data_IF_583100320229
#
_entry.id   IF_583100320229
#
_cell.length_a   1.000
_cell.length_b   1.000
_cell.length_c   1.000
_cell.angle_alpha   90.00
_cell.angle_beta   90.00
_cell.angle_gamma   90.00
#
_symmetry.space_group_name_H-M   'P 1'
#
loop_
_entity.id
_entity.type
_entity.pdbx_description
1 polymer ?
#
# COMPACT_ATOMS: atom_id res chain seq x y z
N UNK A 1 29.72 -3.57 11.05
CA UNK A 1 28.88 -2.51 11.27
C UNK A 1 27.60 -2.89 11.10
N UNK A 2 26.50 -2.39 11.89
CA UNK A 2 24.80 -2.92 11.60
C UNK A 2 24.69 -1.90 10.07
N UNK A 3 24.39 -3.04 10.04
CA UNK A 3 23.41 -2.82 8.03
C UNK A 3 22.05 -1.91 8.12
N UNK A 4 21.88 -1.05 7.72
CA UNK A 4 20.70 -0.59 7.30
C UNK A 4 19.80 -1.34 6.44
N UNK A 5 18.66 -1.57 7.46
CA UNK A 5 17.73 -2.67 6.66
C UNK A 5 16.90 -1.90 5.59
N UNK A 6 17.24 -2.50 4.86
CA UNK A 6 16.20 -2.08 3.68
C UNK A 6 14.94 -1.71 4.14
N UNK A 7 14.01 -1.12 3.79
CA UNK A 7 12.67 -0.36 3.83
C UNK A 7 11.81 -0.15 2.36
N UNK A 8 10.68 -0.75 2.55
CA UNK A 8 10.09 -0.93 1.53
C UNK A 8 8.71 -0.22 1.38
N UNK A 9 8.24 -0.61 0.17
CA UNK A 9 6.55 0.28 -0.09
C UNK A 9 6.29 -0.81 -0.64
N UNK A 10 5.07 -1.24 0.21
CA UNK A 10 4.16 -2.18 -0.28
C UNK A 10 2.79 -1.93 -0.83
N UNK A 11 2.71 -2.60 -2.34
CA UNK A 11 1.68 -2.36 -3.30
C UNK A 11 0.60 -3.61 -3.02
N UNK A 12 -0.55 -3.36 -2.56
CA UNK A 12 -1.06 -4.81 -2.41
C UNK A 12 -2.67 -4.25 -3.31
N UNK A 13 -2.91 -5.00 -4.18
CA UNK A 13 -3.90 -4.94 -5.11
C UNK A 13 -3.99 -6.09 -5.87
N UNK A 14 -5.21 -6.66 -5.94
CA UNK A 14 -6.10 -7.65 -6.81
C UNK A 14 -5.77 -7.62 -8.29
N UNK A 15 -5.93 -6.79 -8.84
CA UNK A 15 -5.63 -6.66 -10.41
C UNK A 15 -4.36 -6.52 -10.69
N UNK A 16 -3.93 -7.42 -11.84
CA UNK A 16 -2.64 -7.18 -12.33
C UNK A 16 -2.44 -6.14 -13.06
N UNK A 17 -2.85 -5.46 -13.82
CA UNK A 17 -2.28 -4.52 -14.83
C UNK A 17 -2.19 -3.70 -13.81
N UNK A 18 -3.37 -3.29 -12.84
CA UNK A 18 -3.01 -1.84 -12.14
C UNK A 18 -1.44 -2.04 -11.28
N UNK A 19 -1.81 -3.45 -10.55
CA UNK A 19 -0.62 -3.86 -9.67
C UNK A 19 0.71 -3.45 -10.12
N UNK A 20 0.84 -4.02 -11.34
CA UNK A 20 1.88 -4.03 -11.95
C UNK A 20 2.54 -2.90 -12.52
N UNK A 21 1.41 -2.22 -12.86
CA UNK A 21 1.48 -0.73 -13.72
C UNK A 21 1.99 0.30 -12.53
N UNK A 22 1.51 0.53 -11.48
CA UNK A 22 1.74 1.35 -10.36
C UNK A 22 3.25 1.06 -10.17
N UNK A 23 3.68 0.06 -9.51
CA UNK A 23 4.85 -0.99 -9.32
C UNK A 23 6.20 -0.27 -10.02
N UNK A 24 5.68 -0.51 -10.98
CA UNK A 24 6.65 -0.08 -12.43
C UNK A 24 7.27 1.38 -12.25
N UNK A 25 5.88 2.48 -12.30
CA UNK A 25 5.77 4.22 -12.21
C UNK A 25 6.56 4.38 -11.49
N UNK A 26 5.93 3.46 -10.01
CA UNK A 26 6.99 4.00 -8.55
C UNK A 26 8.24 3.59 -8.43
N UNK A 27 8.82 2.24 -8.95
CA UNK A 27 9.94 2.35 -8.82
C UNK A 27 10.78 3.58 -10.08
N UNK A 28 11.00 3.35 -10.85
CA UNK A 28 11.14 4.60 -11.88
C UNK A 28 11.06 5.83 -11.12
N UNK A 29 10.71 5.60 -9.99
CA UNK A 29 10.63 6.86 -9.53
C UNK A 29 11.94 7.08 -8.02
N UNK A 30 12.31 5.84 -8.34
CA UNK A 30 13.54 5.50 -7.55
C UNK A 30 13.01 4.72 -5.82
N UNK A 31 11.47 4.63 -5.54
CA UNK A 31 11.20 4.15 -4.54
C UNK A 31 11.01 2.17 -4.44
N UNK A 32 11.98 1.92 -3.65
CA UNK A 32 12.01 0.05 -3.30
C UNK A 32 10.15 -0.41 -2.98
N UNK A 33 9.91 -0.83 -4.15
CA UNK A 33 8.78 -1.99 -3.91
C UNK A 33 8.42 -3.03 -4.20
N UNK A 34 7.28 -3.66 -3.00
CA UNK A 34 7.40 -4.76 -3.05
C UNK A 34 5.49 -5.05 -3.41
N UNK A 35 5.24 -6.06 -3.51
CA UNK A 35 3.75 -5.94 -4.44
C UNK A 35 3.34 -7.63 -3.72
N UNK A 36 1.39 -7.27 -3.66
CA UNK A 36 0.85 -8.42 -3.05
C UNK A 36 -0.26 -8.20 -3.80
N UNK A 37 -0.93 -9.79 -4.11
CA UNK A 37 -2.45 -9.34 -4.91
C UNK A 37 -3.15 -9.76 -3.95
N UNK A 38 -3.41 -9.78 -2.93
CA UNK A 38 -4.22 -9.73 -1.82
C UNK A 38 -4.24 -9.89 -0.36
N UNK A 39 -4.69 -10.00 1.06
CA UNK A 39 -4.39 -9.27 1.90
C UNK A 39 -3.51 -10.43 2.73
N UNK A 40 -3.63 -12.16 2.49
CA UNK A 40 -2.44 -13.08 2.48
C UNK A 40 -1.23 -12.66 1.87
N UNK A 41 -1.16 -12.65 0.77
CA UNK A 41 0.34 -12.45 0.63
C UNK A 41 0.38 -10.94 1.14
N UNK A 42 0.04 -9.77 1.23
CA UNK A 42 0.28 -8.62 2.00
C UNK A 42 1.09 -9.06 3.29
N UNK A 43 0.49 -10.32 3.85
CA UNK A 43 1.01 -10.39 5.27
C UNK A 43 2.23 -10.97 5.34
N UNK A 44 2.37 -12.08 4.40
CA UNK A 44 3.82 -12.36 4.22
C UNK A 44 4.63 -11.80 4.06
N UNK A 45 4.18 -10.44 3.08
CA UNK A 45 5.38 -9.31 3.17
C UNK A 45 5.77 -8.76 4.20
N UNK A 46 4.47 -8.12 4.87
CA UNK A 46 4.64 -7.62 6.23
C UNK A 46 5.61 -8.60 7.39
N UNK A 47 5.57 -10.12 7.33
CA UNK A 47 6.42 -10.84 7.98
C UNK A 47 7.64 -10.72 7.56
N UNK A 48 8.53 -10.78 6.02
CA UNK A 48 9.49 -11.22 5.41
C UNK A 48 10.31 -9.87 5.36
N UNK A 49 9.50 -8.72 5.19
CA UNK A 49 10.18 -7.90 4.81
C UNK A 49 10.09 -6.42 5.78
N UNK A 50 11.47 -5.28 5.50
CA UNK A 50 10.52 -4.20 6.54
C UNK A 50 9.63 -3.32 5.71
N UNK A 51 8.62 -3.14 5.90
CA UNK A 51 7.55 -2.09 5.23
C UNK A 51 7.23 -0.97 5.75
N UNK A 52 7.13 0.49 5.14
CA UNK A 52 7.62 1.49 6.14
C UNK A 52 5.87 1.81 5.74
N UNK A 53 6.04 1.45 4.19
CA UNK A 53 4.42 2.06 3.52
C UNK A 53 3.51 0.85 2.90
N UNK A 54 2.68 1.17 2.88
CA UNK A 54 1.25 0.30 2.37
C UNK A 54 0.45 1.07 1.78
N UNK A 55 0.42 0.88 0.32
CA UNK A 55 -0.89 1.44 -0.36
C UNK A 55 -1.51 -0.02 -0.88
N UNK A 56 -2.82 -0.07 -0.40
CA UNK A 56 -3.71 -1.27 -0.58
C UNK A 56 -4.97 -0.59 -1.41
N UNK A 57 -5.50 -1.44 -1.92
CA UNK A 57 -7.10 -1.74 -2.41
C UNK A 57 -7.80 -2.23 -1.24
N UNK A 58 -9.07 -1.15 -1.43
CA UNK A 58 -10.14 -1.83 -0.56
C UNK A 58 -10.74 -3.05 -0.63
N UNK A 59 -11.21 -3.50 -1.73
CA UNK A 59 -11.79 -4.00 -2.05
C UNK A 59 -11.18 -5.09 -2.92
N UNK A 60 -10.92 -6.40 -2.43
CA UNK A 60 -9.88 -7.40 -2.69
C UNK A 60 -11.02 -8.82 -2.11
N UNK A 61 -10.59 -9.71 -3.41
CA UNK A 61 -11.35 -11.39 -2.98
C UNK A 61 -10.74 -11.84 -2.04
N UNK A 62 -9.68 -11.57 -1.32
CA UNK A 62 -8.96 -12.65 -0.79
C UNK A 62 -8.57 -11.99 0.53
N UNK A 63 -8.98 -11.97 1.43
CA UNK A 63 -8.73 -10.77 2.88
C UNK A 63 -8.90 -9.18 2.75
N UNK A 64 -9.61 -9.08 1.75
CA UNK A 64 -10.28 -7.86 1.83
C UNK A 64 -11.35 -6.84 2.32
N UNK A 65 -11.52 -5.73 2.14
CA UNK A 65 -12.45 -4.75 2.21
C UNK A 65 -12.45 -4.54 4.17
N UNK A 66 -13.26 -4.50 4.73
CA UNK A 66 -13.17 -4.26 6.49
C UNK A 66 -12.46 -5.19 7.22
N UNK A 67 -12.42 -6.34 7.38
CA UNK A 67 -11.45 -7.07 7.83
C UNK A 67 -9.85 -6.59 7.52
N UNK A 68 -9.94 -6.60 6.46
CA UNK A 68 -8.34 -6.19 5.82
C UNK A 68 -7.67 -5.24 6.60
N UNK A 69 -8.59 -3.90 6.57
CA UNK A 69 -8.45 -2.25 7.19
C UNK A 69 -8.37 -2.51 8.50
N UNK A 70 -9.28 -3.30 9.31
CA UNK A 70 -9.38 -3.62 10.33
C UNK A 70 -7.70 -4.08 11.31
N UNK A 71 -7.18 -5.16 10.70
CA UNK A 71 -6.37 -5.78 10.86
C UNK A 71 -5.02 -5.05 10.71
N UNK A 72 -4.89 -4.03 9.73
CA UNK A 72 -3.96 -2.82 9.31
C UNK A 72 -4.22 -1.82 10.41
N UNK A 73 -4.99 -1.39 11.00
CA UNK A 73 -5.18 -0.31 12.22
C UNK A 73 -4.88 -1.05 13.36
N UNK A 74 -5.53 -2.56 13.82
CA UNK A 74 -4.66 -2.88 14.80
C UNK A 74 -3.81 -3.02 14.97
N UNK A 75 -2.31 -3.81 13.69
CA UNK A 75 -1.24 -4.51 14.02
C UNK A 75 -0.61 -3.83 12.85
N UNK A 76 -0.60 -2.64 12.44
CA UNK A 76 0.18 -1.93 11.21
C UNK A 76 0.64 -0.30 12.06
N UNK A 77 -0.22 -0.48 12.97
CA UNK A 77 -0.05 1.09 13.52
C UNK A 77 1.22 2.14 13.43
N UNK A 78 2.29 1.65 13.38
CA UNK A 78 3.43 1.96 12.86
C UNK A 78 3.77 2.46 11.36
N UNK A 79 2.92 1.95 11.00
CA UNK A 79 3.35 1.83 9.26
C UNK A 79 2.37 2.60 8.72
N UNK A 80 2.98 3.67 7.73
CA UNK A 80 1.83 4.69 6.99
C UNK A 80 0.96 3.91 5.71
N UNK A 81 -0.36 4.21 5.72
CA UNK A 81 -1.24 3.69 4.98
C UNK A 81 -2.04 4.18 4.17
N UNK A 82 -2.17 4.62 3.29
CA UNK A 82 -3.05 4.43 2.05
C UNK A 82 -3.86 3.71 1.59
N UNK A 83 -5.34 3.49 1.57
CA UNK A 83 -6.29 2.85 1.18
C UNK A 83 -6.40 3.45 -0.65
N UNK A 84 -6.66 2.74 -1.65
CA UNK A 84 -7.48 3.30 -2.83
C UNK A 84 -8.53 2.20 -3.10
N UNK A 85 -9.49 3.18 -3.52
CA UNK A 85 -10.82 3.10 -3.52
C UNK A 85 -11.65 3.39 -4.46
N UNK A 86 -12.76 2.18 -5.69
CA UNK A 86 -13.35 2.77 -6.57
C UNK A 86 -14.68 3.09 -5.92
N UNK A 87 -14.92 3.18 -4.39
CA UNK A 87 -15.95 3.70 -4.27
C UNK A 87 -16.34 5.08 -3.69
N UNK A 88 -17.31 6.10 -4.03
CA UNK A 88 -17.05 7.30 -2.83
C UNK A 88 -17.63 7.52 -1.61
N UNK A 89 -18.15 6.27 -1.20
CA UNK A 89 -18.68 6.24 0.10
C UNK A 89 -18.40 4.66 0.81
N UNK A 90 -17.01 4.48 1.30
CA UNK A 90 -17.31 3.08 1.99
C UNK A 90 -18.30 2.97 3.08
N UNK A 91 -18.44 1.62 3.22
CA UNK A 91 -19.58 1.17 3.92
C UNK A 91 -19.37 1.25 4.86
N UNK A 92 -17.94 1.47 5.47
CA UNK A 92 -17.66 2.32 7.13
C UNK A 92 -16.47 3.10 6.89
N UNK A 93 -16.58 3.80 8.10
CA UNK A 93 -15.04 4.74 8.44
C UNK A 93 -13.65 4.03 7.89
N UNK A 94 -13.04 4.30 7.10
CA UNK A 94 -11.48 3.86 7.22
C UNK A 94 -10.79 4.76 7.91
N UNK A 95 -9.83 4.41 8.69
CA UNK A 95 -9.12 5.10 9.65
C UNK A 95 -7.69 5.61 8.88
N UNK A 96 -7.80 6.01 7.69
CA UNK A 96 -7.05 6.07 6.82
C UNK A 96 -6.59 7.19 6.36
N UNK A 97 -5.55 7.50 5.57
CA UNK A 97 -5.90 8.09 3.97
C UNK A 97 -6.79 7.44 2.82
N UNK A 98 -7.87 8.03 2.15
CA UNK A 98 -7.73 7.30 1.56
C UNK A 98 -8.09 8.06 -0.08
N UNK A 99 -7.53 7.26 -1.25
CA UNK A 99 -7.43 7.83 -2.66
C UNK A 99 -8.03 6.95 -3.40
N UNK A 100 -9.14 7.74 -4.23
CA UNK A 100 -10.03 7.17 -4.76
C UNK A 100 -9.74 7.24 -6.47
N UNK A 101 -9.85 5.78 -7.25
CA UNK A 101 -10.29 5.93 -8.09
C UNK A 101 -11.11 6.17 -9.62
N UNK A 102 -10.61 6.77 -10.45
CA UNK A 102 -8.91 6.93 -10.90
C UNK A 102 -8.45 8.04 -10.48
N UNK A 103 -6.93 7.34 -10.45
CA UNK A 103 -6.47 8.58 -9.24
C UNK A 103 -5.02 9.12 -10.28
N UNK A 104 -4.37 10.70 -9.76
CA UNK A 104 -3.19 10.48 -10.60
C UNK A 104 -1.92 10.04 -9.87
N UNK A 105 -1.38 9.34 -10.63
CA UNK A 105 -0.34 8.76 -10.23
C UNK A 105 0.62 9.63 -10.26
N UNK A 106 0.95 10.96 -10.43
CA UNK A 106 2.02 11.92 -10.04
C UNK A 106 1.62 12.53 -8.53
N UNK A 107 0.10 12.76 -8.37
CA UNK A 107 -0.38 12.77 -7.35
C UNK A 107 0.31 11.79 -6.12
N UNK A 108 -0.20 10.40 -6.56
CA UNK A 108 0.34 9.38 -5.52
C UNK A 108 1.58 9.18 -5.42
N UNK A 109 2.35 9.65 -6.64
CA UNK A 109 4.12 9.60 -6.21
C UNK A 109 4.60 10.72 -5.41
N UNK A 110 4.15 12.37 -5.46
CA UNK A 110 4.49 13.27 -4.43
C UNK A 110 3.88 12.87 -2.86
N UNK A 111 2.49 12.02 -2.85
CA UNK A 111 2.58 11.83 -1.46
C UNK A 111 2.99 10.34 -0.51
N UNK A 112 3.77 9.97 -1.86
CA UNK A 112 4.77 8.71 -1.49
C UNK A 112 5.85 9.37 -1.33
N UNK A 113 6.36 10.50 -1.92
CA UNK A 113 7.77 11.09 -1.55
C UNK A 113 7.55 11.50 -0.32
N UNK A 114 6.41 12.43 0.53
CA UNK A 114 6.37 13.02 1.69
C UNK A 114 6.33 11.98 2.94
N UNK A 115 5.74 10.68 2.76
CA UNK A 115 5.76 9.66 3.51
C UNK A 115 6.91 8.63 3.32
N UNK A 116 7.76 8.33 2.53
CA UNK A 116 8.91 8.10 2.48
C UNK A 116 9.95 8.50 1.47
N UNK A 117 10.52 9.73 2.22
CA UNK A 117 11.54 10.41 1.37
C UNK A 117 13.04 9.62 1.18
N UNK A 118 13.09 10.24 -0.06
CA UNK A 118 14.17 9.13 -1.33
C UNK A 118 14.97 10.33 -1.33
N UNK A 119 16.37 10.00 0.15
CA UNK A 119 17.82 10.34 -0.05
C UNK A 119 18.44 10.01 1.07
#
# INVERSE_FOLDING_TARGET
MAEKQDKYILIVEDEDSIRLTLRDYLQNHGFPMLVASDGVGAIKQLLDHNIEVIISDYRMDIFGGEYWVKFLDRYCGDKKVIVTSGFLRPEFSIPFEVMYKPFDYKELAARIEELFPLN
#
